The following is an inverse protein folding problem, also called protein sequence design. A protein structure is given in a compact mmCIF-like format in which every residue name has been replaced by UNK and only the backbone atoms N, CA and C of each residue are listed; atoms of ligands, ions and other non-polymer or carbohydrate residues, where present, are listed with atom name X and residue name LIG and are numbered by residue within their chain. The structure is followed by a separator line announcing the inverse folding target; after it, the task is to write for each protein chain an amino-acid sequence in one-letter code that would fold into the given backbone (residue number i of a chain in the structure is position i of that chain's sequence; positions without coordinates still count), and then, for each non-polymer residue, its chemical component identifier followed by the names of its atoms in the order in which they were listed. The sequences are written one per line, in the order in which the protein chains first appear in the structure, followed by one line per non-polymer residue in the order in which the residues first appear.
data_IF_835658793038
#
_entry.id   IF_835658793038
#
_cell.length_a   1.000
_cell.length_b   1.000
_cell.length_c   1.000
_cell.angle_alpha   90.00
_cell.angle_beta   90.00
_cell.angle_gamma   90.00
#
_symmetry.space_group_name_H-M   'P 1'
#
loop_
_entity.id
_entity.type
_entity.pdbx_description
1 polymer ?
#
# COMPACT_ATOMS: atom_id res chain seq x y z
N UNK A 1 -5.14 14.77 2.17
CA UNK A 1 -6.50 13.61 1.89
C UNK A 1 -6.52 13.38 3.13
N UNK A 2 -7.78 12.87 3.94
CA UNK A 2 -7.94 11.94 5.06
C UNK A 2 -7.63 10.67 4.32
N UNK A 3 -6.63 9.74 4.52
CA UNK A 3 -6.24 8.29 4.12
C UNK A 3 -7.13 7.46 5.12
N UNK A 4 -7.40 6.20 4.47
CA UNK A 4 -7.97 5.13 5.25
C UNK A 4 -7.25 3.77 4.90
N UNK A 5 -7.41 2.81 5.74
CA UNK A 5 -6.59 1.72 5.99
C UNK A 5 -7.34 0.90 4.72
N UNK A 6 -6.57 0.69 3.93
CA UNK A 6 -6.98 0.21 2.34
C UNK A 6 -6.25 -1.53 2.60
N UNK A 7 -7.33 -2.62 2.33
CA UNK A 7 -6.52 -4.00 2.25
C UNK A 7 -6.15 -4.24 0.77
N UNK A 8 -5.42 -4.65 0.21
CA UNK A 8 -4.63 -4.64 -1.32
C UNK A 8 -3.80 -6.26 -1.36
N UNK A 9 -4.36 -6.82 -2.59
CA UNK A 9 -3.85 -7.99 -3.00
C UNK A 9 -2.37 -8.37 -3.55
N UNK A 10 -1.13 -8.91 -2.96
CA UNK A 10 0.23 -9.10 -3.38
C UNK A 10 0.06 -9.59 -4.95
N UNK A 11 0.42 -9.14 -5.73
CA UNK A 11 0.30 -9.70 -6.95
C UNK A 11 1.47 -11.01 -7.11
N UNK A 12 2.00 -11.46 -6.43
CA UNK A 12 3.15 -12.73 -6.33
C UNK A 12 2.35 -14.04 -5.67
N UNK A 13 2.19 -13.51 -3.95
CA UNK A 13 1.64 -14.49 -3.40
C UNK A 13 0.15 -14.71 -3.33
N UNK A 14 -0.34 -13.53 -4.01
CA UNK A 14 -2.00 -13.52 -3.60
C UNK A 14 -2.55 -13.30 -2.51
N UNK A 15 -1.96 -13.17 -1.57
CA UNK A 15 -2.19 -12.80 -0.23
C UNK A 15 -2.42 -11.38 -0.03
N UNK A 16 -3.53 -10.88 0.63
CA UNK A 16 -3.59 -9.41 0.94
C UNK A 16 -3.19 -9.22 2.14
N UNK A 17 -2.65 -7.70 2.10
CA UNK A 17 -1.69 -7.08 3.40
C UNK A 17 -2.63 -5.68 3.15
N UNK A 18 -2.28 -4.94 4.16
CA UNK A 18 -3.00 -3.70 5.10
C UNK A 18 -1.89 -3.04 3.77
N UNK A 19 -2.39 -2.02 3.29
CA UNK A 19 -1.83 -0.46 3.14
C UNK A 19 -2.63 0.45 4.01
N UNK A 20 -1.71 0.97 4.90
CA UNK A 20 -2.32 1.69 5.93
C UNK A 20 -2.61 3.09 5.46
N UNK A 21 -3.41 3.86 6.25
CA UNK A 21 -3.22 5.51 6.06
C UNK A 21 -2.18 5.87 5.77
N UNK A 22 -0.97 6.02 7.23
CA UNK A 22 0.27 6.06 7.34
C UNK A 22 1.09 5.95 6.11
N UNK A 23 1.10 4.74 5.31
CA UNK A 23 1.86 4.71 4.12
C UNK A 23 0.91 5.62 3.18
N UNK A 24 -0.55 5.37 2.89
CA UNK A 24 -0.57 6.22 2.04
C UNK A 24 -0.31 8.02 1.86
N UNK A 25 -0.44 8.21 3.16
CA UNK A 25 0.43 9.83 3.40
C UNK A 25 1.38 9.49 3.03
N UNK A 26 2.49 9.00 3.37
CA UNK A 26 4.19 8.60 2.89
C UNK A 26 4.36 8.66 1.56
N UNK A 27 3.76 7.88 0.63
CA UNK A 27 3.69 7.99 -0.78
C UNK A 27 3.25 8.92 -1.52
N UNK A 28 1.96 9.56 -1.02
CA UNK A 28 1.83 11.21 -1.25
C UNK A 28 2.54 12.24 -0.95
N UNK A 29 3.19 12.15 0.30
CA UNK A 29 4.33 13.13 0.44
C UNK A 29 5.47 12.92 -0.28
N UNK A 30 5.71 11.67 -0.57
CA UNK A 30 6.67 11.51 -1.63
C UNK A 30 6.79 11.74 -3.31
N UNK A 31 5.44 12.13 -3.48
CA UNK A 31 4.66 12.09 -5.25
C UNK A 31 4.52 10.78 -5.35
N UNK A 32 4.44 9.99 -4.90
CA UNK A 32 4.70 8.48 -5.57
C UNK A 32 2.75 8.03 -5.40
N UNK A 33 2.11 8.35 -6.99
CA UNK A 33 0.69 7.98 -7.20
C UNK A 33 0.13 6.41 -7.14
N UNK A 34 1.41 5.60 -7.32
CA UNK A 34 0.95 4.23 -7.73
C UNK A 34 1.07 3.34 -6.42
N UNK A 35 -0.25 2.79 -6.15
CA UNK A 35 0.02 1.79 -4.93
C UNK A 35 0.64 0.66 -4.78
N UNK A 36 1.46 -0.05 -3.72
CA UNK A 36 2.17 -0.90 -3.83
C UNK A 36 1.63 -1.87 -4.26
N UNK A 37 2.30 -3.01 -5.08
CA UNK A 37 1.52 -4.01 -5.81
C UNK A 37 1.87 -5.56 -5.21
N UNK A 38 3.44 -5.09 -3.89
CA UNK A 38 3.37 -6.37 -3.32
C UNK A 38 3.24 -6.41 -1.92
N UNK A 39 2.96 -7.15 -0.75
CA UNK A 39 2.82 -7.21 0.22
C UNK A 39 4.72 -6.85 0.70
N UNK A 40 4.50 -6.59 2.31
CA UNK A 40 5.70 -6.58 3.00
C UNK A 40 6.80 -7.63 2.69
N UNK A 41 6.13 -9.41 2.81
CA UNK A 41 7.11 -10.18 3.00
C UNK A 41 7.36 -10.74 1.02
N UNK A 42 7.10 -9.73 -0.11
CA UNK A 42 7.39 -10.16 -0.89
C UNK A 42 7.96 -8.88 -1.85
N UNK A 43 8.42 -7.92 -0.77
CA UNK A 43 9.23 -6.38 -1.63
C UNK A 43 10.42 -6.80 -1.40
#
# INVERSE_FOLDING_TARGET
MSFVDRTLTCRDCNREFLFTAGEQEFYESRGLQNEPRRCPECR
#
